data_IF_840361202457
#
_entry.id   IF_840361202457
#
_cell.length_a   1.000
_cell.length_b   1.000
_cell.length_c   1.000
_cell.angle_alpha   90.00
_cell.angle_beta   90.00
_cell.angle_gamma   90.00
#
_symmetry.space_group_name_H-M   'P 1'
#
loop_
_entity.id
_entity.type
_entity.pdbx_description
1 polymer ?
#
# COMPACT_ATOMS: atom_id res chain seq x y z
N UNK A 1 0.52 11.28 -14.75
CA UNK A 1 1.51 10.03 -15.32
C UNK A 1 1.44 9.31 -14.19
N UNK A 2 0.70 8.05 -13.58
CA UNK A 2 1.11 7.72 -12.28
C UNK A 2 1.95 6.35 -13.02
N UNK A 3 3.07 5.96 -12.45
CA UNK A 3 3.88 5.37 -12.32
C UNK A 3 3.69 4.48 -11.79
N UNK A 4 2.72 3.40 -12.15
CA UNK A 4 2.33 1.99 -11.69
C UNK A 4 3.83 1.46 -11.65
N UNK A 5 4.63 0.85 -10.62
CA UNK A 5 5.81 0.93 -10.76
C UNK A 5 5.33 -0.90 -10.73
N UNK A 6 4.58 -1.92 -11.65
CA UNK A 6 4.13 -2.78 -11.53
C UNK A 6 5.61 -3.31 -12.62
N UNK A 7 6.21 -4.65 -10.92
CA UNK A 7 7.39 -5.41 -11.47
C UNK A 7 6.39 -6.44 -12.95
N UNK A 8 6.77 -6.12 -13.98
CA UNK A 8 6.26 -6.41 -15.34
C UNK A 8 7.18 -8.07 -15.00
N UNK A 9 6.19 -8.87 -15.03
CA UNK A 9 6.77 -10.76 -15.40
C UNK A 9 6.21 -11.24 -16.27
N UNK A 10 6.78 -11.30 -17.28
CA UNK A 10 6.17 -12.27 -18.30
C UNK A 10 5.52 -13.50 -18.51
N UNK A 11 4.01 -13.32 -18.66
CA UNK A 11 3.12 -14.34 -18.40
C UNK A 11 3.53 -15.02 -19.48
N UNK A 12 4.21 -16.07 -19.14
CA UNK A 12 4.54 -17.69 -20.32
C UNK A 12 3.48 -18.99 -20.03
N UNK A 13 2.71 -19.03 -20.14
CA UNK A 13 1.52 -20.00 -20.08
C UNK A 13 2.14 -20.98 -20.25
N UNK A 14 2.44 -22.54 -19.61
CA UNK A 14 2.08 -23.62 -19.76
C UNK A 14 0.97 -24.60 -19.07
N UNK A 15 0.05 -24.97 -19.63
CA UNK A 15 -0.92 -26.39 -19.51
C UNK A 15 -0.22 -27.20 -18.91
N UNK A 16 -1.27 -27.41 -17.48
CA UNK A 16 -1.81 -28.69 -17.35
C UNK A 16 -1.05 -29.46 -16.82
N UNK A 17 -0.52 -30.47 -15.42
CA UNK A 17 -1.50 -31.76 -14.63
C UNK A 17 -1.95 -32.27 -13.52
N UNK A 18 -3.16 -32.01 -13.52
CA UNK A 18 -4.08 -33.39 -12.61
C UNK A 18 -3.31 -33.99 -11.33
N UNK A 19 -3.49 -33.99 -10.55
CA UNK A 19 -3.00 -35.37 -9.68
C UNK A 19 -3.73 -35.21 -8.50
N UNK A 20 -4.79 -35.92 -8.22
CA UNK A 20 -5.35 -36.31 -6.99
C UNK A 20 -5.14 -37.17 -5.74
N UNK A 21 -5.05 -36.93 -4.84
CA UNK A 21 -5.08 -37.79 -3.87
C UNK A 21 -5.47 -37.24 -2.70
N UNK A 22 -6.46 -37.42 -1.97
CA UNK A 22 -7.20 -37.89 -0.79
C UNK A 22 -6.81 -38.87 0.25
N UNK A 23 -6.80 -39.30 1.55
CA UNK A 23 -6.72 -38.80 2.76
C UNK A 23 -6.14 -39.50 3.75
N UNK A 24 -5.29 -38.86 4.63
CA UNK A 24 -5.05 -39.95 5.98
C UNK A 24 -4.69 -38.68 6.71
N UNK A 25 -5.73 -39.15 7.97
CA UNK A 25 -6.24 -38.80 9.21
C UNK A 25 -4.66 -39.42 10.27
N UNK A 26 -3.76 -38.77 11.05
CA UNK A 26 -3.39 -39.38 12.16
C UNK A 26 -3.79 -37.79 13.48
N UNK A 27 -4.44 -38.40 14.26
CA UNK A 27 -4.89 -37.34 15.54
C UNK A 27 -3.42 -36.86 16.45
N UNK A 28 -2.93 -36.25 17.13
CA UNK A 28 -2.82 -35.98 18.30
C UNK A 28 -3.22 -34.79 19.15
N UNK A 29 -4.32 -35.25 20.44
CA UNK A 29 -4.78 -34.22 20.73
C UNK A 29 -3.59 -33.65 21.97
N UNK A 30 -3.36 -32.30 22.09
CA UNK A 30 -2.90 -31.96 23.54
C UNK A 30 -3.82 -30.55 23.65
N UNK A 31 -4.69 -30.75 25.05
CA UNK A 31 -5.26 -29.48 25.47
C UNK A 31 -4.61 -28.65 26.44
N UNK A 32 -4.75 -27.06 26.61
CA UNK A 32 -4.97 -26.47 27.73
C UNK A 32 -5.54 -24.81 27.64
N UNK A 33 -6.39 -24.67 28.20
CA UNK A 33 -6.52 -23.53 29.06
C UNK A 33 -6.56 -21.68 28.40
N UNK A 34 -7.76 -21.41 28.15
CA UNK A 34 -8.91 -20.34 29.31
C UNK A 34 -7.86 -19.76 30.08
N UNK A 35 -7.91 -18.48 29.55
CA UNK A 35 -8.42 -17.02 30.45
C UNK A 35 -8.98 -16.13 30.07
N UNK A 36 -9.72 -15.30 30.47
CA UNK A 36 -11.02 -14.55 30.32
C UNK A 36 -11.57 -13.74 31.29
N UNK A 37 -11.62 -12.43 31.66
CA UNK A 37 -11.98 -11.31 31.05
C UNK A 37 -11.62 -9.76 31.27
N UNK A 38 -11.67 -9.12 30.83
CA UNK A 38 -11.98 -7.54 31.58
C UNK A 38 -10.22 -6.64 31.51
N UNK A 39 -10.86 -4.97 31.89
CA UNK A 39 -11.46 -4.10 31.61
C UNK A 39 -11.59 -2.95 31.42
N UNK A 40 -12.38 -1.95 30.65
CA UNK A 40 -12.36 -0.54 30.80
C UNK A 40 -10.87 0.47 31.13
N UNK A 41 -10.30 1.11 30.50
CA UNK A 41 -10.07 2.89 31.12
C UNK A 41 -11.06 3.53 30.10
N UNK A 42 -11.53 4.59 30.69
CA UNK A 42 -12.09 5.62 30.11
C UNK A 42 -11.14 6.69 30.34
N UNK A 43 -11.13 8.06 29.56
CA UNK A 43 -10.76 9.43 29.55
C UNK A 43 -9.64 9.38 28.87
N UNK A 44 -9.53 10.66 28.29
CA UNK A 44 -10.23 12.13 28.72
C UNK A 44 -9.73 13.21 27.34
N UNK A 45 -10.75 13.63 27.18
CA UNK A 45 -10.45 14.97 26.60
C UNK A 45 -9.67 15.67 26.90
N UNK A 46 -8.83 15.76 26.46
CA UNK A 46 -7.78 17.59 26.86
C UNK A 46 -7.88 18.15 25.36
N UNK A 47 -9.09 19.34 25.22
CA UNK A 47 -8.63 20.43 24.79
C UNK A 47 -8.01 21.58 25.71
N UNK A 48 -6.39 21.35 25.31
CA UNK A 48 -5.57 22.86 25.22
C UNK A 48 -4.58 22.71 24.03
N UNK A 49 -4.74 23.40 22.95
CA UNK A 49 -3.56 24.35 22.87
C UNK A 49 -3.56 24.81 21.09
N UNK A 50 -4.06 26.39 20.92
CA UNK A 50 -3.93 26.47 19.53
C UNK A 50 -2.93 27.07 19.02
N UNK A 51 -1.61 26.75 18.63
CA UNK A 51 -0.53 26.89 17.97
C UNK A 51 0.20 25.35 17.41
N UNK A 52 -0.55 24.74 17.18
CA UNK A 52 0.36 23.41 16.61
C UNK A 52 -0.64 22.82 15.72
N UNK A 53 -0.64 22.72 14.57
CA UNK A 53 -1.67 22.49 13.24
C UNK A 53 -0.75 20.73 13.26
N UNK A 54 -0.98 20.14 13.86
CA UNK A 54 -0.75 18.79 14.10
C UNK A 54 -1.66 17.82 14.44
N UNK A 55 -2.16 17.13 13.62
CA UNK A 55 -2.81 16.32 13.64
C UNK A 55 -2.55 14.93 14.48
N UNK A 56 -3.25 14.24 15.63
CA UNK A 56 -2.73 13.24 15.91
C UNK A 56 -3.76 12.04 15.88
N UNK A 57 -3.73 11.08 15.57
CA UNK A 57 -4.82 9.59 15.60
C UNK A 57 -4.16 8.17 16.20
N UNK A 58 -4.39 8.20 17.45
CA UNK A 58 -4.03 7.00 17.90
C UNK A 58 -2.95 6.62 18.29
N UNK A 59 -2.50 8.22 19.42
CA UNK A 59 -1.37 8.10 19.12
C UNK A 59 -0.10 8.61 18.30
N UNK A 60 -0.39 8.88 17.32
CA UNK A 60 0.54 8.79 15.83
C UNK A 60 0.23 9.97 14.92
N UNK A 61 1.11 11.01 14.68
CA UNK A 61 1.25 12.56 14.14
C UNK A 61 0.66 12.28 12.48
N UNK A 62 -0.62 12.73 11.90
CA UNK A 62 -0.49 12.45 10.44
C UNK A 62 -0.33 13.72 9.36
N UNK A 63 -0.04 13.23 8.32
CA UNK A 63 0.05 14.43 7.68
C UNK A 63 -0.98 14.46 6.56
N UNK A 64 -2.11 14.35 6.50
CA UNK A 64 -3.24 14.44 5.72
C UNK A 64 -4.51 14.01 6.45
N UNK A 65 -5.40 13.93 6.25
CA UNK A 65 -7.10 13.30 5.83
C UNK A 65 -7.53 13.29 4.72
N UNK A 66 -8.07 12.32 3.96
CA UNK A 66 -9.08 12.27 2.91
C UNK A 66 -10.35 11.67 3.33
N UNK A 67 -11.76 12.09 2.83
CA UNK A 67 -13.17 12.14 3.65
C UNK A 67 -12.14 11.54 5.13
N UNK A 68 -12.10 12.28 5.75
CA UNK A 68 -12.22 11.74 7.50
C UNK A 68 -10.90 10.89 7.50
N UNK A 69 -10.54 9.85 6.54
CA UNK A 69 -9.61 8.81 6.70
C UNK A 69 -8.31 9.03 6.69
N UNK A 70 -7.31 8.91 7.83
CA UNK A 70 -5.85 9.38 8.02
C UNK A 70 -4.92 8.80 6.92
N UNK A 71 -4.10 9.80 7.36
CA UNK A 71 -2.37 9.52 6.27
C UNK A 71 -1.80 9.78 7.25
N UNK A 72 -0.99 8.78 7.98
CA UNK A 72 -0.17 8.95 9.09
C UNK A 72 1.36 9.34 8.38
N UNK A 73 2.41 10.08 9.16
CA UNK A 73 3.69 10.56 8.80
C UNK A 73 4.56 9.37 8.69
N UNK A 74 4.57 8.72 9.30
CA UNK A 74 5.39 7.21 9.24
C UNK A 74 5.45 6.41 8.34
N UNK A 75 4.06 6.66 7.68
CA UNK A 75 3.76 6.18 6.10
C UNK A 75 4.04 6.78 5.56
N UNK A 76 4.30 8.06 5.64
CA UNK A 76 4.72 9.12 4.28
C UNK A 76 6.13 9.48 4.61
N UNK A 77 7.02 9.32 5.59
CA UNK A 77 8.11 9.37 5.78
C UNK A 77 8.82 8.16 5.14
N UNK A 78 8.20 6.61 5.26
CA UNK A 78 8.97 5.84 4.81
C UNK A 78 9.03 5.67 3.44
N UNK A 79 7.58 5.97 2.63
CA UNK A 79 7.55 5.92 1.34
C UNK A 79 8.58 7.12 0.85
N UNK A 80 8.86 8.56 1.78
CA UNK A 80 10.10 9.43 0.71
C UNK A 80 10.71 8.85 0.99
N UNK A 81 11.86 7.89 2.01
CA UNK A 81 12.85 7.40 1.88
C UNK A 81 13.09 6.13 1.03
N UNK A 82 12.13 5.31 0.94
CA UNK A 82 11.98 4.60 0.02
C UNK A 82 12.71 4.88 -1.42
N UNK A 83 12.17 6.17 -1.94
CA UNK A 83 12.11 6.77 -2.93
C UNK A 83 13.36 7.49 -3.25
N UNK A 84 13.78 7.98 -2.18
CA UNK A 84 15.51 8.82 -2.16
C UNK A 84 16.09 7.80 -2.03
N UNK A 85 16.31 6.20 -1.58
CA UNK A 85 16.66 5.92 -1.89
C UNK A 85 16.83 5.10 -2.78
N UNK A 86 15.80 4.65 -4.27
CA UNK A 86 16.03 3.88 -5.10
C UNK A 86 16.62 5.21 -6.18
N UNK A 87 16.38 6.60 -5.91
CA UNK A 87 16.91 7.53 -6.70
C UNK A 87 18.11 7.58 -6.62
N UNK A 88 18.87 7.69 -5.11
CA UNK A 88 20.26 7.97 -5.15
C UNK A 88 21.03 6.80 -5.45
N UNK A 89 20.65 5.75 -5.94
CA UNK A 89 21.07 4.47 -6.90
C UNK A 89 21.16 4.88 -8.36
N UNK A 90 20.25 5.59 -8.87
CA UNK A 90 20.00 5.61 -10.31
C UNK A 90 20.93 7.05 -10.76
N UNK A 91 20.92 7.84 -9.53
CA UNK A 91 21.52 9.09 -9.89
C UNK A 91 22.64 9.22 -8.90
N UNK A 92 23.97 9.46 -9.51
CA UNK A 92 25.36 10.18 -8.14
C UNK A 92 25.11 11.87 -7.78
N UNK A 93 24.77 12.20 -6.54
CA UNK A 93 24.34 13.17 -5.94
C UNK A 93 24.89 14.28 -6.87
N UNK A 94 25.56 14.51 -7.55
CA UNK A 94 26.57 15.45 -7.92
C UNK A 94 25.76 16.74 -9.25
N UNK A 95 24.61 15.98 -9.58
CA UNK A 95 23.74 17.19 -10.16
C UNK A 95 22.36 17.37 -10.08
N UNK A 96 21.97 17.43 -9.37
CA UNK A 96 20.59 17.69 -8.76
C UNK A 96 20.25 19.03 -7.77
N UNK A 97 19.54 19.83 -8.02
CA UNK A 97 19.37 20.71 -7.01
C UNK A 97 18.52 20.53 -6.22
N UNK A 98 19.30 19.91 -5.19
CA UNK A 98 18.51 18.45 -3.93
C UNK A 98 17.61 18.87 -3.51
N UNK A 99 17.47 20.87 -2.62
CA UNK A 99 16.18 21.40 -2.66
C UNK A 99 15.14 20.71 -3.15
N UNK A 100 14.65 21.25 -4.84
CA UNK A 100 13.63 21.32 -5.35
C UNK A 100 13.47 19.77 -5.62
N UNK A 101 14.20 18.80 -5.90
CA UNK A 101 13.93 17.70 -5.98
C UNK A 101 13.01 16.80 -4.70
N UNK A 102 13.41 17.32 -3.72
CA UNK A 102 12.93 16.78 -2.17
C UNK A 102 11.78 17.44 -1.96
N UNK A 103 11.69 18.86 -2.63
CA UNK A 103 10.23 19.23 -1.95
C UNK A 103 8.98 18.60 -3.01
N UNK A 104 9.70 18.94 -4.44
CA UNK A 104 8.38 18.04 -5.76
C UNK A 104 8.44 16.26 -5.05
N UNK A 105 9.54 15.67 -4.66
CA UNK A 105 9.67 14.56 -4.40
C UNK A 105 8.38 14.22 -3.52
N UNK A 106 8.49 14.82 -2.45
CA UNK A 106 7.45 15.08 -0.98
C UNK A 106 6.40 15.31 -1.46
N UNK A 107 5.78 15.91 -2.58
CA UNK A 107 4.98 16.43 -2.75
C UNK A 107 3.96 15.26 -3.72
N UNK A 108 4.83 15.04 -4.38
CA UNK A 108 4.39 13.49 -5.55
C UNK A 108 4.35 12.26 -4.27
N UNK A 109 5.24 12.02 -3.46
CA UNK A 109 4.64 10.90 -2.57
C UNK A 109 2.97 11.56 -1.73
N UNK A 110 3.11 12.49 -1.32
CA UNK A 110 1.77 12.70 -0.64
C UNK A 110 0.44 12.81 -1.59
N UNK A 111 0.84 13.35 -2.73
CA UNK A 111 -0.42 13.05 -3.94
C UNK A 111 -0.83 11.74 -4.26
N UNK A 112 0.35 10.60 -4.56
CA UNK A 112 0.45 9.15 -4.07
C UNK A 112 -0.22 8.41 -3.48
N UNK A 113 0.36 8.85 -1.66
CA UNK A 113 -1.13 8.68 -0.71
C UNK A 113 -2.32 9.25 -0.50
N UNK A 114 -3.03 9.89 -0.82
CA UNK A 114 -4.12 10.40 -1.27
C UNK A 114 -4.62 9.90 -2.22
N UNK A 115 -3.63 9.60 -3.44
CA UNK A 115 -5.28 8.98 -4.48
C UNK A 115 -5.15 7.14 -4.15
N UNK A 116 -3.96 6.70 -3.59
CA UNK A 116 -3.83 5.58 -2.57
C UNK A 116 -4.93 5.33 -1.90
N UNK A 117 -5.61 6.32 -1.24
CA UNK A 117 -6.71 6.42 -0.25
C UNK A 117 -8.04 6.41 -0.93
N UNK A 118 -7.92 7.32 -1.67
CA UNK A 118 -9.33 7.36 -2.34
C UNK A 118 -9.42 5.99 -2.95
N UNK A 119 -8.52 5.21 -3.55
CA UNK A 119 -8.99 3.99 -4.28
C UNK A 119 -9.29 2.98 -3.57
N UNK A 120 -8.77 2.94 -1.96
CA UNK A 120 -9.36 2.47 -0.59
C UNK A 120 -10.77 2.45 -0.53
N UNK A 121 -10.84 3.82 -0.33
CA UNK A 121 -12.18 3.90 0.05
C UNK A 121 -12.84 3.38 -0.68
N UNK A 122 -12.78 3.46 -2.81
CA UNK A 122 -13.34 3.48 -3.38
C UNK A 122 -13.92 2.11 -3.53
N UNK A 123 -12.65 0.71 -3.15
CA UNK A 123 -12.75 -0.65 -2.99
C UNK A 123 -13.65 -1.10 -1.61
N UNK A 124 -13.77 0.13 -0.57
CA UNK A 124 -14.53 -0.39 0.64
C UNK A 124 -15.94 -0.04 -0.21
N UNK A 125 -16.54 0.75 -0.56
CA UNK A 125 -17.33 1.12 -1.12
C UNK A 125 -18.26 0.17 -2.44
N UNK A 126 -17.21 -0.90 -2.84
CA UNK A 126 -17.52 -1.50 -4.19
C UNK A 126 -17.51 -2.79 -3.48
N UNK A 127 -17.11 -3.14 -2.07
CA UNK A 127 -17.26 -4.03 -1.32
C UNK A 127 -16.30 -4.95 -2.05
N UNK A 128 -14.94 -3.95 -2.25
CA UNK A 128 -13.77 -4.97 -2.87
C UNK A 128 -12.92 -5.24 -1.91
N UNK A 129 -12.69 -6.66 -1.20
CA UNK A 129 -11.62 -6.74 -0.45
C UNK A 129 -10.60 -7.68 -0.75
N UNK A 130 -9.08 -7.70 -0.36
CA UNK A 130 -8.28 -9.08 -0.81
C UNK A 130 -7.99 -9.73 0.65
N UNK A 131 -7.95 -11.37 0.82
CA UNK A 131 -7.92 -12.24 1.52
C UNK A 131 -6.25 -12.16 2.18
N UNK A 132 -5.87 -12.44 3.12
CA UNK A 132 -3.93 -12.74 3.67
C UNK A 132 -3.68 -13.74 2.48
N UNK A 133 -4.51 -15.16 2.40
CA UNK A 133 -4.22 -15.85 1.74
C UNK A 133 -4.35 -15.44 -0.05
N UNK A 134 -5.03 -14.64 -0.29
CA UNK A 134 -4.40 -13.90 -2.03
C UNK A 134 -3.14 -13.47 -1.62
N UNK A 135 -2.94 -12.18 -0.87
CA UNK A 135 -1.74 -11.66 -0.69
C UNK A 135 -0.53 -12.48 -0.78
N UNK A 136 -0.59 -13.72 0.70
CA UNK A 136 0.84 -14.34 0.29
C UNK A 136 1.05 -15.51 -0.68
N UNK A 137 -0.23 -15.44 -1.67
CA UNK A 137 -0.38 -16.22 -3.03
C UNK A 137 0.37 -15.39 -3.90
N UNK A 138 -0.11 -14.04 -4.10
CA UNK A 138 1.02 -13.17 -5.09
C UNK A 138 2.53 -12.76 -4.61
N UNK A 139 3.20 -12.62 -2.96
CA UNK A 139 3.93 -12.74 -2.50
C UNK A 139 4.79 -13.99 -2.93
N UNK A 140 4.54 -14.68 -3.11
CA UNK A 140 5.08 -16.41 -3.32
C UNK A 140 5.27 -16.14 -5.03
N UNK A 141 4.44 -15.87 -5.69
CA UNK A 141 4.41 -15.82 -7.29
C UNK A 141 5.59 -14.50 -7.47
N UNK A 142 5.88 -13.68 -7.19
CA UNK A 142 6.48 -12.85 -6.70
C UNK A 142 8.05 -13.02 -6.58
N UNK A 143 8.17 -13.88 -5.17
CA UNK A 143 9.31 -14.88 -4.77
C UNK A 143 9.80 -15.86 -5.92
N UNK A 144 9.12 -16.06 -6.48
CA UNK A 144 9.46 -17.60 -7.73
C UNK A 144 10.06 -17.01 -8.62
N UNK A 145 9.57 -15.57 -9.07
CA UNK A 145 10.12 -15.03 -10.27
C UNK A 145 11.33 -14.28 -10.12
N UNK A 146 12.07 -14.18 -8.48
CA UNK A 146 13.01 -13.69 -7.85
C UNK A 146 13.96 -15.20 -8.00
N UNK A 147 15.37 -15.10 -8.26
CA UNK A 147 16.00 -16.19 -7.75
C UNK A 147 16.04 -16.56 -6.18
N UNK A 148 16.32 -17.62 -5.75
CA UNK A 148 15.55 -18.46 -4.29
C UNK A 148 15.81 -17.41 -3.13
N UNK A 149 14.44 -17.69 -2.07
CA UNK A 149 14.46 -16.97 -0.95
C UNK A 149 15.92 -15.84 -0.02
N UNK A 150 16.94 -16.11 -0.25
CA UNK A 150 18.39 -15.85 -0.26
C UNK A 150 18.25 -14.46 -0.89
N UNK A 151 17.48 -14.29 -2.06
CA UNK A 151 17.81 -12.73 -3.12
C UNK A 151 16.47 -12.03 -2.40
N UNK A 152 15.05 -13.00 -2.13
CA UNK A 152 14.35 -11.74 -1.50
C UNK A 152 14.34 -11.03 -0.40
N UNK A 153 14.88 -11.68 0.44
CA UNK A 153 15.69 -10.73 1.63
C UNK A 153 16.57 -9.61 1.38
N UNK A 154 17.51 -9.85 0.01
CA UNK A 154 18.45 -8.92 -0.10
C UNK A 154 17.83 -7.96 -1.08
N UNK A 155 16.97 -8.53 -1.71
CA UNK A 155 15.75 -7.67 -2.32
C UNK A 155 15.06 -6.57 -1.09
N UNK A 156 14.61 -6.81 -0.56
CA UNK A 156 13.90 -6.15 0.56
C UNK A 156 15.08 -5.19 1.27
N UNK A 157 16.30 -6.08 1.71
CA UNK A 157 17.04 -4.69 2.56
C UNK A 157 17.62 -3.74 1.47
N UNK A 158 17.91 -4.21 0.35
CA UNK A 158 18.07 -3.26 -1.24
C UNK A 158 16.96 -1.95 -1.24
N UNK A 159 15.88 -2.63 -0.87
CA UNK A 159 14.89 -1.50 -1.25
C UNK A 159 14.21 -0.54 0.11
N UNK A 160 14.98 -0.79 1.61
CA UNK A 160 14.54 -0.58 2.66
C UNK A 160 13.37 -0.64 3.47
N UNK A 161 12.86 -2.15 3.35
CA UNK A 161 11.44 -2.94 2.90
C UNK A 161 11.49 -3.93 4.38
N UNK A 162 10.82 -3.91 4.84
CA UNK A 162 10.50 -5.11 5.93
C UNK A 162 9.33 -6.22 4.98
N UNK A 163 9.60 -7.56 5.44
CA UNK A 163 8.31 -7.96 4.55
C UNK A 163 6.86 -7.93 4.97
N UNK A 164 6.75 -7.07 5.65
CA UNK A 164 5.21 -6.69 6.59
C UNK A 164 4.77 -5.99 5.76
N UNK A 165 5.81 -5.11 5.64
CA UNK A 165 6.14 -3.59 4.32
C UNK A 165 5.84 -4.61 3.54
N UNK A 166 6.41 -5.10 2.33
CA UNK A 166 6.06 -5.10 1.55
C UNK A 166 4.60 -6.02 1.07
N UNK A 167 3.94 -6.89 2.14
CA UNK A 167 2.76 -7.58 2.27
C UNK A 167 2.02 -6.68 2.31
N UNK A 168 1.92 -5.74 3.12
CA UNK A 168 0.50 -4.32 2.63
C UNK A 168 1.00 -3.73 1.70
N UNK A 169 2.16 -3.29 1.00
CA UNK A 169 2.19 -2.47 -0.06
C UNK A 169 1.23 -3.54 -1.45
N UNK A 170 1.86 -4.93 -1.13
CA UNK A 170 1.19 -5.97 -2.07
C UNK A 170 -0.19 -6.19 -2.21
N UNK A 171 -1.06 -5.91 -0.60
CA UNK A 171 -2.39 -5.52 -0.54
C UNK A 171 -2.82 -4.81 -1.19
N UNK A 172 -2.26 -3.79 -0.75
CA UNK A 172 -2.60 -2.44 -1.32
C UNK A 172 -2.57 -2.16 -3.12
N UNK A 173 -1.99 -2.11 -3.42
CA UNK A 173 -1.44 -2.38 -5.26
C UNK A 173 -2.86 -3.70 -5.61
N UNK A 174 -3.03 -4.89 -5.24
CA UNK A 174 -4.16 -5.79 -5.39
C UNK A 174 -5.66 -5.26 -5.61
N UNK A 175 -5.58 -4.93 -4.26
CA UNK A 175 -6.40 -3.58 -4.14
C UNK A 175 -7.15 -2.75 -4.94
N UNK A 176 -6.23 -1.95 -5.57
CA UNK A 176 -5.85 -0.85 -6.52
C UNK A 176 -6.12 -1.37 -8.13
N UNK A 177 -5.58 -2.37 -8.05
CA UNK A 177 -5.99 -3.40 -9.48
C UNK A 177 -6.96 -3.93 -9.86
N UNK A 178 -7.75 -4.45 -8.75
CA UNK A 178 -9.32 -4.91 -8.89
C UNK A 178 -10.20 -3.74 -8.95
N UNK A 179 -9.73 -2.66 -8.18
CA UNK A 179 -10.46 -1.01 -8.32
C UNK A 179 -10.41 -0.66 -9.97
N UNK A 180 -9.40 -0.76 -10.34
CA UNK A 180 -9.00 -0.27 -11.86
C UNK A 180 -9.60 -1.44 -13.08
N UNK A 181 -9.41 -2.50 -12.84
CA UNK A 181 -9.94 -3.67 -13.62
C UNK A 181 -11.73 -2.93 -13.25
N UNK A 182 -12.66 -2.84 -12.32
CA UNK A 182 -13.84 -2.48 -11.86
C UNK A 182 -14.29 -1.67 -12.70
N UNK A 183 -13.33 -0.65 -12.62
CA UNK A 183 -14.21 1.08 -12.85
C UNK A 183 -13.51 0.94 -14.75
N UNK A 184 -12.88 0.27 -15.07
CA UNK A 184 -12.63 0.25 -17.08
C UNK A 184 -13.40 -0.82 -17.56
N UNK A 185 -14.37 -1.71 -16.76
CA UNK A 185 -15.28 -3.03 -17.27
C UNK A 185 -15.59 -2.55 -18.60
N UNK A 186 -15.25 -3.44 -19.73
CA UNK A 186 -15.83 -2.97 -21.23
C UNK A 186 -14.72 -2.42 -22.12
N UNK A 187 -13.56 -2.13 -21.38
CA UNK A 187 -12.78 -1.87 -22.54
C UNK A 187 -11.46 -2.90 -22.28
N UNK A 188 -11.26 -3.15 -23.77
CA UNK A 188 -9.87 -3.65 -23.97
C UNK A 188 -8.74 -3.03 -24.15
N UNK A 189 -8.52 -1.71 -24.56
CA UNK A 189 -7.31 -1.25 -24.85
C UNK A 189 -6.87 -0.65 -23.76
N UNK A 190 -5.44 -0.84 -23.29
CA UNK A 190 -4.85 -0.18 -22.01
C UNK A 190 -4.82 1.21 -21.92
N UNK A 191 -4.60 1.84 -23.22
CA UNK A 191 -4.27 3.98 -23.34
C UNK A 191 -5.75 4.08 -22.89
N UNK A 192 -7.02 3.74 -23.29
CA UNK A 192 -8.21 3.49 -22.82
C UNK A 192 -8.81 3.55 -21.33
N UNK A 193 -8.09 2.30 -21.02
CA UNK A 193 -8.36 2.07 -19.76
C UNK A 193 -7.71 3.11 -18.65
N UNK A 194 -6.26 3.57 -19.12
CA UNK A 194 -5.72 3.99 -17.92
C UNK A 194 -6.39 5.57 -18.56
N UNK A 195 -6.90 5.98 -19.18
CA UNK A 195 -7.22 7.99 -19.29
C UNK A 195 -8.77 7.32 -18.51
N UNK A 196 -9.28 6.55 -18.52
CA UNK A 196 -10.56 6.46 -17.83
C UNK A 196 -10.32 6.44 -16.42
N UNK A 197 -9.48 5.73 -16.07
CA UNK A 197 -9.15 5.30 -14.32
C UNK A 197 -8.67 6.34 -13.95
N UNK A 198 -7.80 7.57 -15.40
CA UNK A 198 -7.12 8.76 -14.50
C UNK A 198 -8.18 10.11 -14.40
N UNK A 199 -9.18 10.24 -15.12
CA UNK A 199 -10.25 10.73 -15.30
C UNK A 199 -11.15 10.64 -14.17
N UNK A 200 -11.10 9.36 -13.69
CA UNK A 200 -11.99 9.02 -12.34
C UNK A 200 -11.13 9.63 -11.19
N UNK A 201 -10.55 9.21 -11.41
CA UNK A 201 -9.87 9.53 -10.26
C UNK A 201 -9.52 11.35 -9.95
N UNK A 202 -9.28 12.21 -10.83
CA UNK A 202 -9.82 13.43 -10.96
C UNK A 202 -10.75 13.65 -10.63
N UNK A 203 -11.76 13.33 -11.04
CA UNK A 203 -12.98 13.63 -10.45
C UNK A 203 -13.52 13.18 -9.02
N UNK A 204 -12.95 11.97 -8.73
CA UNK A 204 -12.87 11.70 -7.06
C UNK A 204 -12.03 12.25 -6.23
N UNK A 205 -10.87 12.85 -6.67
CA UNK A 205 -9.98 13.86 -6.28
C UNK A 205 -10.34 14.94 -5.81
N UNK A 206 -11.05 15.61 -7.10
CA UNK A 206 -12.05 17.52 -6.59
C UNK A 206 -13.41 16.80 -5.94
N UNK A 207 -13.94 15.67 -5.55
CA UNK A 207 -14.59 15.74 -5.00
C UNK A 207 -14.27 15.37 -3.35
N UNK A 208 -12.90 14.94 -3.14
CA UNK A 208 -12.75 14.68 -1.51
C UNK A 208 -12.93 15.74 -1.30
N UNK A 209 -12.91 15.62 0.20
CA UNK A 209 -12.53 16.48 1.03
C UNK A 209 -11.08 16.17 1.95
N UNK A 210 -10.26 17.00 1.74
CA UNK A 210 -8.48 16.59 1.89
C UNK A 210 -7.97 17.84 2.69
N UNK A 211 -7.38 17.29 3.67
CA UNK A 211 -7.13 18.24 4.87
C UNK A 211 -5.45 17.92 4.93
N UNK A 212 -4.78 18.85 4.76
CA UNK A 212 -3.44 18.74 5.14
C UNK A 212 -2.79 19.23 6.54
N UNK A 213 -2.02 18.70 6.90
CA UNK A 213 -1.70 19.07 8.31
C UNK A 213 -0.02 19.32 8.09
N UNK A 214 0.62 20.21 8.89
CA UNK A 214 1.87 20.84 9.07
C UNK A 214 2.72 19.60 9.72
N UNK A 215 3.74 19.37 8.96
CA UNK A 215 5.04 18.39 9.24
C UNK A 215 6.15 19.08 10.09
N UNK A 216 6.67 18.52 11.39
CA UNK A 216 7.23 19.18 12.23
C UNK A 216 8.70 19.17 11.30
#
# INVERSE_FOLDING_TARGET
MIVLIGLACSFSSRTNQTAEISPESEQTTTTSTTSTPGSASVGQSDTADAASNQAIEDGQPLVARVDGQPIFLDVYEGRVAQIEQALSRQQPEDELDQIALSVELRQQVLDGLIEQKIIEQQADALGISISPEEVEAEAKTFMSELDPQTEFERWLENNGLTEAAFLADLQSQLIANRVFEHITQGEADQEQKNRIFDEWLTEKRSAAVIEKYVIP
#
